data_IF_272924854867
#
_entry.id   IF_272924854867
#
_cell.length_a   1.000
_cell.length_b   1.000
_cell.length_c   1.000
_cell.angle_alpha   90.00
_cell.angle_beta   90.00
_cell.angle_gamma   90.00
#
_symmetry.space_group_name_H-M   'P 1'
#
loop_
_entity.id
_entity.type
_entity.pdbx_description
1 polymer ?
#
# COMPACT_ATOMS: atom_id res chain seq x y z
N UNK A 1 25.25 -10.23 -32.14
CA UNK A 1 25.15 -10.27 -30.22
C UNK A 1 25.76 -9.03 -29.94
N UNK A 2 26.30 -8.05 -30.76
CA UNK A 2 27.21 -6.81 -30.33
C UNK A 2 25.68 -5.93 -29.90
N UNK A 3 24.44 -5.79 -31.16
CA UNK A 3 24.05 -4.78 -30.51
C UNK A 3 22.79 -5.28 -29.39
N UNK A 4 22.73 -6.40 -29.07
CA UNK A 4 21.68 -6.95 -27.82
C UNK A 4 22.50 -6.26 -26.97
N UNK A 5 23.21 -5.91 -26.60
CA UNK A 5 24.13 -5.74 -24.92
C UNK A 5 23.45 -4.07 -24.65
N UNK A 6 23.86 -3.62 -25.67
CA UNK A 6 23.22 -1.88 -25.64
C UNK A 6 21.91 -1.90 -24.74
N UNK A 7 20.86 -2.82 -25.73
CA UNK A 7 19.30 -2.83 -25.77
C UNK A 7 18.99 -3.01 -24.23
N UNK A 8 19.85 -4.43 -24.06
CA UNK A 8 19.79 -4.80 -22.49
C UNK A 8 19.89 -4.18 -21.62
N UNK A 9 21.36 -3.57 -21.76
CA UNK A 9 21.98 -2.65 -20.86
C UNK A 9 21.12 -1.07 -21.03
N UNK A 10 19.99 -0.68 -21.64
CA UNK A 10 19.09 0.22 -21.62
C UNK A 10 17.68 -0.22 -20.80
N UNK A 11 17.40 -1.38 -21.06
CA UNK A 11 16.42 -2.22 -20.91
C UNK A 11 16.50 -2.31 -19.04
N UNK A 12 17.82 -2.30 -18.38
CA UNK A 12 17.95 -2.47 -17.01
C UNK A 12 17.79 -1.62 -16.41
N UNK A 13 18.43 -0.31 -17.24
CA UNK A 13 18.27 0.99 -16.36
C UNK A 13 17.04 1.29 -15.74
N UNK A 14 15.90 0.89 -16.17
CA UNK A 14 14.59 1.23 -16.76
C UNK A 14 13.88 0.34 -15.50
N UNK A 15 14.29 -0.72 -15.43
CA UNK A 15 13.38 -2.03 -15.07
C UNK A 15 14.29 -2.00 -13.43
N UNK A 16 15.28 -2.16 -12.99
CA UNK A 16 15.94 -2.24 -12.02
C UNK A 16 15.58 -1.30 -10.86
N UNK A 17 15.34 0.32 -11.27
CA UNK A 17 14.82 1.21 -10.41
C UNK A 17 13.19 0.37 -10.23
N UNK A 18 12.81 0.05 -11.08
CA UNK A 18 10.95 -0.49 -10.37
C UNK A 18 11.08 -1.66 -10.26
N UNK A 19 11.88 -2.50 -10.15
CA UNK A 19 12.20 -3.66 -9.02
C UNK A 19 12.40 -3.20 -8.04
N UNK A 20 13.09 -2.07 -7.82
CA UNK A 20 13.67 -1.77 -6.23
C UNK A 20 12.54 -1.29 -5.46
N UNK A 21 11.74 -0.24 -6.23
CA UNK A 21 10.26 0.12 -5.38
C UNK A 21 9.36 -0.89 -5.27
N UNK A 22 9.07 -1.82 -6.37
CA UNK A 22 8.44 -3.04 -6.04
C UNK A 22 8.22 -4.00 -5.14
N UNK A 23 9.64 -4.03 -4.70
CA UNK A 23 10.37 -4.77 -3.22
C UNK A 23 10.10 -4.39 -1.87
N UNK A 24 10.10 -2.96 -2.14
CA UNK A 24 10.04 -1.89 -1.20
C UNK A 24 8.62 -2.18 -0.79
N UNK A 25 7.47 -1.80 -1.72
CA UNK A 25 6.38 -2.02 -1.75
C UNK A 25 5.59 -3.72 -1.31
N UNK A 26 5.90 -4.50 -1.56
CA UNK A 26 5.87 -5.78 -1.16
C UNK A 26 6.39 -5.91 0.56
N UNK A 27 7.50 -5.60 0.60
CA UNK A 27 7.58 -5.41 1.75
C UNK A 27 7.05 -4.65 3.05
N UNK A 28 6.56 -3.68 2.41
CA UNK A 28 5.37 -2.79 3.10
C UNK A 28 4.17 -3.46 3.02
N UNK A 29 3.50 -4.55 2.30
CA UNK A 29 2.78 -5.24 2.37
C UNK A 29 2.61 -6.39 3.26
N UNK A 30 3.69 -6.82 3.30
CA UNK A 30 3.96 -8.35 4.30
C UNK A 30 4.14 -7.43 5.33
N UNK A 31 4.46 -6.41 5.71
CA UNK A 31 4.36 -5.60 7.39
C UNK A 31 3.06 -5.49 7.52
N UNK A 32 1.84 -5.11 7.02
CA UNK A 32 0.51 -4.19 7.19
C UNK A 32 -0.10 -6.12 7.54
N UNK A 33 0.52 -6.50 6.86
CA UNK A 33 -0.73 -8.27 6.76
C UNK A 33 -0.12 -9.03 8.16
N UNK A 34 1.33 -8.93 8.22
CA UNK A 34 1.78 -9.49 9.52
C UNK A 34 1.49 -8.40 10.86
N UNK A 35 0.98 -7.80 11.15
CA UNK A 35 0.61 -6.81 11.93
C UNK A 35 -0.57 -7.16 12.77
N UNK A 36 -0.55 -7.32 13.98
CA UNK A 36 -2.36 -8.25 14.78
C UNK A 36 -2.98 -7.41 13.75
N UNK A 37 -4.55 -8.26 14.11
CA UNK A 37 -5.38 -7.61 13.44
C UNK A 37 -5.96 -6.65 14.53
N UNK A 38 -7.15 -5.80 14.27
CA UNK A 38 -7.80 -4.95 15.24
C UNK A 38 -9.18 -6.05 15.58
N UNK A 39 -9.15 -5.90 17.02
CA UNK A 39 -10.59 -6.84 17.73
C UNK A 39 -11.21 -7.07 16.73
N UNK A 40 -12.20 -7.75 16.86
CA UNK A 40 -14.04 -8.17 16.52
C UNK A 40 -13.78 -7.52 15.27
N UNK A 41 -12.37 -8.54 14.50
CA UNK A 41 -12.41 -8.26 12.89
C UNK A 41 -12.56 -10.31 12.08
N UNK A 42 -13.27 -9.77 11.38
CA UNK A 42 -13.63 -11.16 11.01
C UNK A 42 -12.81 -12.05 9.37
N UNK A 43 -12.49 -11.43 8.70
CA UNK A 43 -11.80 -11.29 7.25
C UNK A 43 -11.12 -10.61 6.55
N UNK A 44 -10.28 -10.40 5.75
CA UNK A 44 -9.66 -10.06 4.86
C UNK A 44 -10.08 -10.42 3.66
N UNK A 45 -11.09 -9.31 2.41
CA UNK A 45 -11.36 -9.97 1.56
C UNK A 45 -10.17 -9.56 0.55
N UNK A 46 -9.85 -10.95 0.04
CA UNK A 46 -8.51 -10.81 -0.97
C UNK A 46 -7.08 -10.14 -0.75
N UNK A 47 -6.54 -10.15 0.56
CA UNK A 47 -5.29 -9.57 1.17
C UNK A 47 -4.90 -8.04 0.86
N UNK A 48 -4.23 -7.70 1.06
CA UNK A 48 -3.94 -6.15 0.95
C UNK A 48 -3.33 -6.06 -0.60
N UNK A 49 -4.03 -4.50 -1.18
CA UNK A 49 -3.79 -4.60 -2.20
C UNK A 49 -2.72 -3.09 -2.11
N UNK A 50 -1.87 -3.27 -2.85
CA UNK A 50 -0.45 -2.28 -2.94
C UNK A 50 -0.52 -1.98 -4.41
N UNK A 51 -0.01 -0.35 -4.17
CA UNK A 51 0.21 0.39 -5.88
C UNK A 51 1.49 1.05 -5.33
N UNK A 52 2.08 1.86 -6.29
CA UNK A 52 3.15 2.76 -6.51
C UNK A 52 2.57 3.81 -7.59
N UNK A 53 3.04 5.05 -7.32
CA UNK A 53 2.11 5.85 -8.34
C UNK A 53 3.22 7.75 -7.64
N UNK A 54 2.77 8.56 -8.85
CA UNK A 54 3.31 9.92 -7.96
C UNK A 54 2.05 10.40 -8.09
N UNK A 55 1.71 10.83 -6.47
CA UNK A 55 0.21 11.13 -6.52
C UNK A 55 0.31 12.77 -5.81
N UNK A 56 -0.05 13.41 -6.81
CA UNK A 56 0.56 15.37 -6.94
C UNK A 56 1.47 15.27 -7.72
N UNK A 57 1.82 16.86 -7.83
CA UNK A 57 2.89 17.51 -8.74
C UNK A 57 4.39 17.49 -7.61
N UNK A 58 5.23 16.53 -7.91
CA UNK A 58 6.32 16.52 -7.69
C UNK A 58 7.43 15.41 -8.15
N UNK A 59 8.57 15.01 -6.79
CA UNK A 59 9.76 14.27 -7.70
C UNK A 59 9.63 13.07 -6.11
N UNK A 60 8.77 12.27 -6.14
CA UNK A 60 8.62 11.13 -5.22
C UNK A 60 7.70 10.02 -5.69
N UNK A 61 7.88 9.30 -5.04
CA UNK A 61 7.18 7.90 -4.76
C UNK A 61 6.11 7.61 -3.94
N UNK A 62 4.96 7.40 -4.18
CA UNK A 62 3.54 7.14 -2.69
C UNK A 62 3.26 5.72 -3.35
N UNK A 63 3.50 5.10 -2.17
CA UNK A 63 3.44 4.02 -1.86
C UNK A 63 1.65 3.80 -1.21
N UNK A 64 0.43 3.43 -1.40
CA UNK A 64 -0.21 3.05 -1.17
C UNK A 64 -0.50 1.40 -0.64
N UNK A 65 -0.98 0.59 0.33
CA UNK A 65 -1.19 -0.78 0.84
C UNK A 65 -2.74 -0.67 1.34
N UNK A 66 -3.51 -0.75 0.58
CA UNK A 66 -5.34 -0.93 0.82
C UNK A 66 -5.62 -2.38 1.73
N UNK A 67 -6.02 -2.15 2.49
CA UNK A 67 -6.92 -3.69 3.20
C UNK A 67 -8.46 -3.18 3.16
N UNK A 68 -8.58 -4.60 3.06
CA UNK A 68 -10.39 -4.25 3.40
C UNK A 68 -10.77 -5.15 4.44
N UNK A 69 -11.71 -4.54 5.50
CA UNK A 69 -11.86 -5.68 7.10
C UNK A 69 -13.57 -5.87 6.52
N UNK A 70 -13.55 -6.95 7.15
CA UNK A 70 -15.03 -7.24 7.86
C UNK A 70 -14.99 -6.95 9.35
N UNK A 71 -15.49 -5.54 9.71
CA UNK A 71 -15.30 -5.68 11.67
C UNK A 71 -16.67 -4.84 11.73
N UNK A 72 -16.66 -5.35 13.44
CA UNK A 72 -17.91 -4.07 14.35
C UNK A 72 -17.61 -2.95 14.59
N UNK A 73 -15.91 -2.79 14.25
CA UNK A 73 -15.39 -1.52 14.44
C UNK A 73 -15.94 -0.36 13.93
N UNK A 74 -16.05 0.69 14.75
CA UNK A 74 -16.41 1.89 14.08
C UNK A 74 -14.95 2.19 13.16
N UNK A 75 -15.41 3.75 12.61
CA UNK A 75 -14.21 4.12 12.30
C UNK A 75 -13.37 4.73 12.92
N UNK A 76 -13.56 5.49 14.29
CA UNK A 76 -12.66 5.98 14.83
C UNK A 76 -11.98 4.92 15.70
N UNK A 77 -12.50 3.77 16.02
CA UNK A 77 -11.95 2.94 16.92
C UNK A 77 -11.19 2.18 16.24
N UNK A 78 -10.74 2.03 14.77
CA UNK A 78 -10.12 1.51 13.79
C UNK A 78 -9.22 2.32 13.65
N UNK A 79 -8.91 3.82 13.36
CA UNK A 79 -8.50 5.09 13.59
C UNK A 79 -7.28 5.10 14.63
N UNK A 80 -8.09 5.06 15.93
CA UNK A 80 -7.19 4.66 17.33
C UNK A 80 -6.28 3.47 17.11
N UNK A 81 -6.66 2.45 16.19
CA UNK A 81 -6.55 0.93 16.74
C UNK A 81 -4.83 1.63 15.99
N UNK A 82 -5.23 1.93 14.42
CA UNK A 82 -4.23 1.94 13.60
C UNK A 82 -2.68 3.21 13.81
N UNK A 83 -3.61 4.42 14.24
CA UNK A 83 -3.03 5.14 15.07
C UNK A 83 -2.06 4.80 16.15
N UNK A 84 -1.64 3.60 16.74
CA UNK A 84 -1.29 2.98 17.89
C UNK A 84 -0.30 2.32 17.06
N UNK A 85 -1.02 1.09 15.71
CA UNK A 85 0.35 0.48 15.18
C UNK A 85 1.85 0.71 14.57
N UNK A 86 2.37 0.01 15.51
CA UNK A 86 4.34 0.25 14.79
C UNK A 86 4.58 -0.45 13.83
N UNK A 87 3.88 0.17 12.36
CA UNK A 87 4.49 -0.13 11.39
C UNK A 87 5.10 0.55 10.64
N UNK A 88 6.35 0.22 10.40
CA UNK A 88 7.04 1.20 9.81
C UNK A 88 6.97 0.84 8.49
N UNK A 89 6.93 2.54 7.77
CA UNK A 89 6.97 2.91 6.65
C UNK A 89 8.13 2.51 5.55
N UNK A 90 8.07 2.58 4.37
CA UNK A 90 8.85 2.06 3.44
C UNK A 90 10.37 2.43 3.37
N UNK A 91 11.05 3.01 4.31
CA UNK A 91 12.51 3.56 4.65
C UNK A 91 12.27 4.14 6.13
N UNK A 92 11.50 3.41 7.23
CA UNK A 92 11.77 3.24 8.12
C UNK A 92 11.10 4.46 9.08
N UNK A 93 10.30 5.47 8.34
CA UNK A 93 9.34 6.14 8.97
C UNK A 93 8.38 5.89 9.04
N UNK A 94 7.73 6.64 10.06
CA UNK A 94 6.13 6.26 10.30
C UNK A 94 5.26 6.72 9.11
N UNK A 95 4.13 5.59 8.56
CA UNK A 95 3.60 5.90 7.58
C UNK A 95 1.77 6.52 7.70
N UNK A 96 1.45 7.30 6.82
CA UNK A 96 -0.15 7.53 7.35
C UNK A 96 -1.24 6.78 7.10
N UNK A 97 -2.38 7.08 8.40
CA UNK A 97 -3.27 5.77 7.77
C UNK A 97 -4.97 6.60 7.79
N UNK A 98 -5.41 5.87 6.51
CA UNK A 98 -6.50 6.25 6.62
C UNK A 98 -7.82 5.29 6.70
N UNK A 99 -8.81 5.37 7.43
CA UNK A 99 -10.01 4.35 7.32
C UNK A 99 -11.56 5.19 7.20
N UNK A 100 -11.75 4.17 6.35
CA UNK A 100 -12.91 4.92 5.50
C UNK A 100 -14.10 3.69 5.15
N UNK A 101 -15.40 4.00 5.50
CA UNK A 101 -16.30 2.44 5.15
C UNK A 101 -16.50 2.22 3.54
N UNK A 102 -16.45 0.94 2.79
CA UNK A 102 -16.66 1.01 1.54
C UNK A 102 -18.03 1.37 0.90
N UNK A 103 -17.83 1.91 0.07
CA UNK A 103 -19.27 2.31 -0.48
C UNK A 103 -19.97 0.72 -0.39
N UNK A 104 -21.42 1.49 -0.41
CA UNK A 104 -21.87 0.00 -1.16
C UNK A 104 -22.13 -0.57 -2.64
N UNK A 105 -21.66 -1.30 -2.79
CA UNK A 105 -22.19 -2.13 -4.39
C UNK A 105 -23.27 -2.35 -4.09
N UNK A 106 -23.61 -1.49 -5.48
CA UNK A 106 -25.80 -2.28 -5.63
C UNK A 106 -25.80 -3.16 -5.66
N UNK A 107 -25.29 -4.63 -5.30
CA UNK A 107 -25.60 -5.52 -5.49
C UNK A 107 -25.44 -6.54 -4.12
N UNK A 108 -24.74 -5.99 -3.14
CA UNK A 108 -24.67 -7.04 -1.74
C UNK A 108 -25.41 -6.85 -0.57
N UNK A 109 -26.50 -6.98 -0.57
CA UNK A 109 -27.14 -7.05 0.74
C UNK A 109 -26.66 -7.89 1.64
N UNK A 110 -25.17 -7.59 2.87
CA UNK A 110 -25.74 -8.44 3.81
C UNK A 110 -24.50 -7.67 4.94
N UNK A 111 -25.48 -7.58 6.17
CA UNK A 111 -25.01 -7.51 7.46
C UNK A 111 -23.63 -7.39 8.21
N UNK A 112 -22.45 -6.80 7.44
CA UNK A 112 -20.92 -7.02 7.96
C UNK A 112 -20.62 -5.40 7.38
N UNK A 113 -20.55 -4.62 8.59
CA UNK A 113 -19.40 -3.44 8.14
C UNK A 113 -18.17 -3.76 7.17
N UNK A 114 -18.17 -3.25 6.00
CA UNK A 114 -17.05 -3.27 5.56
C UNK A 114 -16.43 -1.67 5.75
N UNK A 115 -14.90 -2.35 6.07
CA UNK A 115 -14.34 -0.82 6.63
C UNK A 115 -12.97 -1.45 5.11
N UNK A 116 -12.14 -0.14 4.81
CA UNK A 116 -11.28 0.31 4.04
C UNK A 116 -9.96 0.35 4.67
N UNK A 117 -9.26 0.35 5.62
CA UNK A 117 -7.81 0.62 6.14
C UNK A 117 -6.36 0.61 4.63
N UNK A 118 -6.51 2.37 4.42
CA UNK A 118 -5.29 2.53 3.68
C UNK A 118 -4.16 2.72 4.23
N UNK A 119 -2.82 2.23 4.35
CA UNK A 119 -1.56 2.86 4.64
C UNK A 119 -0.91 3.37 3.42
N UNK A 120 -0.42 4.61 3.81
CA UNK A 120 0.00 5.78 2.58
C UNK A 120 1.92 5.97 3.00
N UNK A 121 2.78 5.93 2.18
CA UNK A 121 3.99 6.49 2.54
C UNK A 121 4.50 7.23 0.96
N UNK A 122 5.54 8.25 1.97
CA UNK A 122 6.11 8.48 0.40
C UNK A 122 7.87 8.68 0.50
N UNK A 123 8.25 8.42 -0.67
CA UNK A 123 9.95 8.23 -0.55
C UNK A 123 10.17 9.75 -1.11
N UNK A 124 11.85 9.81 -1.94
CA UNK A 124 12.53 10.13 -3.01
C UNK A 124 12.36 9.87 -4.49
N UNK A 125 11.91 10.27 -5.20
CA UNK A 125 11.54 9.27 -6.43
C UNK A 125 12.71 8.16 -6.74
N UNK A 126 14.00 8.40 -6.80
CA UNK A 126 14.54 7.70 -7.19
C UNK A 126 15.09 7.99 -8.97
N UNK A 127 15.28 6.63 -9.05
CA UNK A 127 15.29 6.70 -10.27
C UNK A 127 13.97 5.64 -11.54
N UNK A 128 13.20 5.52 -10.57
CA UNK A 128 12.13 4.83 -10.74
C UNK A 128 10.92 6.03 -12.15
N UNK A 129 10.61 5.76 -13.08
CA UNK A 129 10.09 6.49 -13.75
C UNK A 129 8.43 6.96 -13.73
N UNK A 130 8.24 6.05 -12.58
CA UNK A 130 6.29 5.78 -11.93
C UNK A 130 6.64 6.99 -11.06
N UNK A 131 7.42 7.88 -10.50
CA UNK A 131 7.35 8.26 -9.40
C UNK A 131 7.73 10.28 -10.08
N UNK A 132 8.20 10.68 -11.31
CA UNK A 132 8.46 11.79 -11.82
C UNK A 132 7.45 12.27 -12.73
#
# INVERSE_FOLDING_TARGET
MVALLPVIGLFLLFKVPMWVNDAKLDALIDRFESYPRPPRTYGTEGGAEGSIALRDNGNHCDYRVRLTLSTELSVGELTDYSDRADIAGVEGGRPSFTVRPRPPSKHVAYSSRTMIVELDDSTGAGLDLRCH
#
